data_IF_297462148884
#
_entry.id   IF_297462148884
#
_cell.length_a   1.000
_cell.length_b   1.000
_cell.length_c   1.000
_cell.angle_alpha   90.00
_cell.angle_beta   90.00
_cell.angle_gamma   90.00
#
_symmetry.space_group_name_H-M   'P 1'
#
loop_
_entity.id
_entity.type
_entity.pdbx_description
1 polymer ?
#
# COMPACT_ATOMS: atom_id res chain seq x y z
N UNK A 1 -3.96 -17.62 -21.55
CA UNK A 1 -5.12 -17.49 -20.41
C UNK A 1 -4.61 -16.17 -19.31
N UNK A 2 -5.37 -15.09 -19.39
CA UNK A 2 -5.60 -14.10 -18.74
C UNK A 2 -6.06 -14.43 -17.27
N UNK A 3 -5.60 -13.64 -16.28
CA UNK A 3 -5.98 -14.44 -15.30
C UNK A 3 -5.22 -12.79 -14.13
N UNK A 4 -5.80 -12.73 -13.03
CA UNK A 4 -5.08 -11.64 -12.28
C UNK A 4 -3.89 -12.86 -11.21
N UNK A 5 -3.35 -11.95 -10.82
CA UNK A 5 -2.24 -12.30 -9.85
C UNK A 5 -1.75 -11.51 -9.10
N UNK A 6 -1.11 -11.90 -8.16
CA UNK A 6 -0.59 -11.22 -6.66
C UNK A 6 0.74 -10.43 -6.51
N UNK A 7 1.22 -9.61 -6.51
CA UNK A 7 2.21 -9.12 -5.84
C UNK A 7 2.44 -8.87 -4.25
N UNK A 8 3.16 -8.89 -3.62
CA UNK A 8 3.05 -9.02 -2.04
C UNK A 8 4.50 -8.19 -1.64
N UNK A 9 4.06 -6.97 -1.14
CA UNK A 9 5.05 -5.86 -0.57
C UNK A 9 4.84 -5.96 0.79
N UNK A 10 6.00 -6.21 1.57
CA UNK A 10 5.82 -6.03 3.01
C UNK A 10 6.01 -4.67 3.45
N UNK A 11 5.69 -4.03 4.42
CA UNK A 11 5.89 -2.38 4.83
C UNK A 11 7.72 -2.48 5.40
N UNK A 12 8.29 -3.82 5.39
CA UNK A 12 9.77 -4.07 5.50
C UNK A 12 11.09 -2.69 3.73
N UNK A 13 9.92 -3.30 3.22
CA UNK A 13 10.03 -3.17 1.58
C UNK A 13 9.51 -1.60 1.13
N UNK A 14 8.93 -1.19 1.87
CA UNK A 14 8.61 0.40 1.57
C UNK A 14 9.69 1.18 2.95
N UNK A 15 9.40 2.64 2.59
CA UNK A 15 9.97 3.80 3.79
C UNK A 15 9.03 4.59 3.12
N UNK A 16 8.99 5.62 4.73
CA UNK A 16 8.85 6.83 4.88
C UNK A 16 8.87 8.14 4.01
N UNK A 17 8.10 8.73 3.81
CA UNK A 17 8.89 9.75 2.51
C UNK A 17 9.21 11.04 3.87
N UNK A 18 9.80 11.73 3.03
CA UNK A 18 10.71 12.76 4.10
C UNK A 18 10.05 13.56 4.54
N UNK A 19 8.49 14.21 3.64
CA UNK A 19 7.96 14.95 4.44
C UNK A 19 6.44 14.21 4.95
N UNK A 20 5.65 14.37 5.91
CA UNK A 20 5.17 13.57 6.13
C UNK A 20 5.40 11.71 5.92
N UNK A 21 6.40 11.20 6.27
CA UNK A 21 6.27 10.30 6.27
C UNK A 21 6.35 9.08 7.30
N UNK A 22 5.25 8.11 7.09
CA UNK A 22 5.26 7.09 8.15
C UNK A 22 6.67 6.08 8.87
N UNK A 23 6.17 5.70 10.04
CA UNK A 23 7.65 5.50 11.00
C UNK A 23 7.83 4.05 11.07
N UNK A 24 9.17 3.72 10.59
CA UNK A 24 9.42 2.16 10.59
C UNK A 24 9.24 1.85 12.25
N UNK A 25 8.87 0.84 12.54
CA UNK A 25 8.65 -0.06 13.40
C UNK A 25 9.12 -1.29 13.86
N UNK A 26 9.59 -1.52 15.26
CA UNK A 26 9.68 -3.25 15.45
C UNK A 26 9.12 -3.38 16.47
N UNK A 27 7.70 -4.01 16.56
CA UNK A 27 6.39 -4.59 17.90
C UNK A 27 6.80 -5.74 17.78
N UNK A 28 7.37 -6.25 19.36
CA UNK A 28 7.26 -7.16 20.18
C UNK A 28 5.96 -7.86 20.97
N UNK A 29 5.07 -8.60 20.26
CA UNK A 29 3.97 -9.15 21.10
C UNK A 29 4.46 -9.45 21.90
N UNK A 30 4.94 -10.56 22.09
CA UNK A 30 5.51 -11.67 23.60
C UNK A 30 6.95 -12.44 23.22
N UNK A 31 7.78 -12.43 24.34
CA UNK A 31 9.02 -13.22 23.55
C UNK A 31 8.71 -14.17 22.92
N UNK A 32 9.84 -14.78 22.04
CA UNK A 32 9.42 -15.83 21.33
C UNK A 32 8.34 -16.37 20.17
N UNK A 33 8.01 -14.76 20.35
CA UNK A 33 6.53 -14.80 19.01
C UNK A 33 6.76 -13.84 18.17
N UNK A 34 5.64 -14.25 17.06
CA UNK A 34 6.05 -13.36 16.13
C UNK A 34 6.16 -11.81 16.58
N UNK A 35 7.08 -11.34 16.11
CA UNK A 35 7.79 -9.59 15.65
C UNK A 35 6.98 -9.17 14.67
N UNK A 36 6.40 -7.93 14.71
CA UNK A 36 6.05 -7.13 14.01
C UNK A 36 7.00 -6.31 13.33
N UNK A 37 7.36 -6.08 12.14
CA UNK A 37 8.02 -5.01 11.38
C UNK A 37 7.05 -4.20 10.53
N UNK A 38 6.89 -3.11 10.91
CA UNK A 38 5.74 -2.09 10.45
C UNK A 38 5.79 -0.63 10.25
N UNK A 39 4.75 0.18 9.15
CA UNK A 39 4.99 1.36 9.00
C UNK A 39 3.85 1.95 9.80
N UNK A 40 4.37 2.53 10.62
CA UNK A 40 3.54 3.15 12.07
C UNK A 40 2.94 4.71 10.67
N UNK A 41 1.61 4.63 10.61
CA UNK A 41 0.65 5.96 10.19
C UNK A 41 -0.20 6.71 11.24
N UNK A 42 0.26 7.79 11.67
CA UNK A 42 -0.49 8.65 12.08
C UNK A 42 -1.94 8.73 12.70
N UNK A 43 -2.10 8.77 13.58
CA UNK A 43 -3.94 8.87 14.13
C UNK A 43 -4.26 9.96 13.23
N UNK A 44 -3.50 11.11 12.99
CA UNK A 44 -3.71 12.83 12.99
C UNK A 44 -3.90 13.16 11.76
N UNK A 45 -2.96 13.16 10.98
CA UNK A 45 -2.06 13.50 10.25
C UNK A 45 -1.97 12.86 9.00
N UNK A 46 -2.14 13.15 7.95
CA UNK A 46 -1.99 12.22 6.49
C UNK A 46 -0.57 11.83 6.86
N UNK A 47 0.06 10.94 6.68
CA UNK A 47 1.49 10.08 6.34
C UNK A 47 1.59 9.35 5.17
N UNK A 48 2.38 8.96 4.88
CA UNK A 48 2.99 8.69 3.14
C UNK A 48 4.18 7.76 3.76
N UNK A 49 3.73 6.25 2.61
CA UNK A 49 5.06 5.76 2.28
C UNK A 49 5.46 5.29 1.01
N UNK A 50 6.69 4.57 0.42
CA UNK A 50 6.74 4.47 -1.16
C UNK A 50 7.16 2.89 -1.16
N UNK A 51 7.22 2.71 -2.02
CA UNK A 51 7.81 1.33 -3.07
C UNK A 51 7.97 1.59 -4.24
N UNK A 52 8.74 0.63 -4.65
CA UNK A 52 9.11 0.58 -6.60
C UNK A 52 8.96 -1.07 -7.05
N UNK A 53 8.31 -1.43 -7.80
CA UNK A 53 8.29 -2.49 -8.94
C UNK A 53 8.65 -2.16 -10.09
N UNK A 54 9.49 -3.16 -10.94
CA UNK A 54 9.87 -3.73 -12.22
C UNK A 54 8.46 -4.54 -12.05
N UNK A 55 6.94 -3.89 -12.68
CA UNK A 55 6.20 -4.95 -12.94
C UNK A 55 6.53 -6.62 -14.18
N UNK A 56 6.00 -7.07 -13.82
CA UNK A 56 6.35 -8.38 -14.63
C UNK A 56 5.94 -8.40 -15.91
N UNK A 57 6.91 -8.98 -16.85
CA UNK A 57 6.26 -8.50 -18.14
C UNK A 57 4.93 -9.44 -18.91
N UNK A 58 4.23 -10.22 -17.74
CA UNK A 58 2.73 -10.68 -17.79
C UNK A 58 1.53 -10.05 -17.75
N UNK A 59 2.32 -8.75 -17.09
CA UNK A 59 1.11 -7.75 -16.80
C UNK A 59 0.48 -7.05 -18.26
N UNK A 60 -1.13 -6.96 -18.09
CA UNK A 60 -1.66 -6.51 -19.49
C UNK A 60 -1.21 -5.22 -19.42
N UNK A 61 -0.73 -3.92 -18.86
CA UNK A 61 -0.46 -2.79 -18.59
C UNK A 61 -2.14 -1.53 -18.26
N UNK A 62 -2.92 -2.82 -17.68
CA UNK A 62 -4.11 -2.38 -17.40
C UNK A 62 -3.76 -1.68 -15.68
N UNK A 63 -5.27 -1.67 -15.38
CA UNK A 63 -5.40 -0.94 -13.85
C UNK A 63 -5.21 -2.11 -12.54
N UNK A 64 -4.52 -1.90 -11.40
CA UNK A 64 -4.07 -2.75 -10.50
C UNK A 64 -5.47 -2.25 -9.56
N UNK A 65 -4.98 -3.60 -8.86
CA UNK A 65 -6.29 -3.22 -7.44
C UNK A 65 -4.94 -3.48 -6.05
N UNK A 66 -5.38 -3.18 -4.93
CA UNK A 66 -4.89 -3.54 -4.08
C UNK A 66 -6.07 -3.65 -2.62
N UNK A 67 -4.80 -4.05 -1.57
CA UNK A 67 -5.44 -4.68 -0.26
C UNK A 67 -4.36 -5.17 1.06
N UNK A 68 -4.55 -3.94 2.14
CA UNK A 68 -3.70 -3.60 3.13
C UNK A 68 -4.00 -4.62 3.79
N UNK A 69 -2.90 -5.29 4.18
CA UNK A 69 -2.78 -5.95 5.95
C UNK A 69 -2.51 -5.27 6.61
N UNK A 70 -2.54 -4.64 7.87
CA UNK A 70 -2.38 -4.19 9.00
C UNK A 70 -2.71 -4.47 10.32
N UNK A 71 -2.74 -3.89 11.22
CA UNK A 71 -2.92 -3.92 12.85
C UNK A 71 -3.03 -2.97 13.76
N UNK A 72 -4.11 -2.69 14.38
CA UNK A 72 -4.49 -1.53 15.50
C UNK A 72 -3.45 -1.10 16.17
N UNK A 73 -2.90 -0.13 17.09
CA UNK A 73 -2.40 0.15 17.79
C UNK A 73 -2.95 0.39 19.15
N UNK A 74 -4.09 0.34 19.08
CA UNK A 74 -5.11 0.85 20.17
C UNK A 74 -6.26 0.02 19.84
N UNK A 75 -7.06 -0.20 20.92
CA UNK A 75 -8.70 -0.59 20.66
C UNK A 75 -9.89 0.05 20.15
N UNK A 76 -9.52 0.97 19.90
CA UNK A 76 -10.80 1.52 19.05
C UNK A 76 -11.09 1.08 17.91
N UNK A 77 -12.24 1.32 17.28
CA UNK A 77 -13.12 0.46 16.32
C UNK A 77 -13.48 1.50 14.95
N UNK A 78 -12.82 2.53 15.71
CA UNK A 78 -13.23 3.61 14.24
C UNK A 78 -12.51 3.10 12.80
N UNK A 79 -13.04 3.56 11.87
CA UNK A 79 -12.72 3.40 10.30
C UNK A 79 -11.40 4.23 10.12
N UNK A 80 -10.43 3.41 9.48
CA UNK A 80 -9.20 3.83 9.17
C UNK A 80 -9.24 4.02 7.08
N UNK A 81 -8.90 4.65 6.58
CA UNK A 81 -8.34 5.10 5.56
C UNK A 81 -7.13 4.92 4.94
N UNK A 82 -6.90 3.67 3.83
CA UNK A 82 -5.69 3.81 3.11
C UNK A 82 -5.60 3.78 1.91
N UNK A 83 -4.84 4.69 0.94
CA UNK A 83 -4.54 4.64 -0.64
C UNK A 83 -3.56 4.50 -1.11
N UNK A 84 -3.96 3.86 -2.47
CA UNK A 84 -2.37 3.70 -3.49
C UNK A 84 -2.62 4.72 -4.28
N UNK A 85 -1.61 4.96 -4.55
CA UNK A 85 -1.72 5.91 -5.95
C UNK A 85 0.05 5.17 -6.45
N UNK A 86 0.06 5.23 -8.11
CA UNK A 86 1.15 4.98 -8.65
C UNK A 86 1.79 5.54 -10.27
N UNK A 87 2.96 5.72 -10.34
CA UNK A 87 3.05 6.36 -11.86
C UNK A 87 4.52 5.59 -12.24
N UNK A 88 4.51 5.31 -13.47
CA UNK A 88 5.69 4.65 -14.35
C UNK A 88 6.59 5.63 -15.16
N UNK A 89 7.68 5.43 -15.15
CA UNK A 89 8.48 6.39 -15.52
C UNK A 89 9.58 4.81 -17.01
N UNK A 90 9.82 5.68 -18.09
CA UNK A 90 10.38 4.78 -18.89
C UNK A 90 11.90 5.21 -19.06
N UNK A 91 12.65 4.55 -19.72
CA UNK A 91 14.22 5.12 -19.96
C UNK A 91 14.07 6.29 -19.80
N UNK A 92 15.26 7.61 -19.23
CA UNK A 92 15.20 9.22 -19.79
C UNK A 92 14.03 9.66 -19.16
N UNK A 93 12.64 9.18 -18.99
CA UNK A 93 11.88 10.30 -18.11
C UNK A 93 12.33 10.54 -16.67
N UNK A 94 11.56 11.79 -16.26
CA UNK A 94 12.07 12.38 -14.59
C UNK A 94 11.68 11.35 -14.06
N UNK A 95 11.90 11.22 -12.81
CA UNK A 95 10.88 11.27 -11.33
C UNK A 95 10.84 12.14 -11.06
N UNK A 96 10.79 12.88 -11.15
CA UNK A 96 10.18 14.14 -10.84
C UNK A 96 8.53 14.77 -11.57
N UNK A 97 7.95 13.46 -11.58
CA UNK A 97 6.73 13.51 -11.72
C UNK A 97 5.55 13.17 -10.96
N UNK A 98 4.42 13.87 -11.31
CA UNK A 98 2.99 13.14 -10.11
C UNK A 98 2.74 12.20 -10.78
N UNK A 99 2.01 11.54 -9.37
CA UNK A 99 1.24 9.95 -9.16
C UNK A 99 0.13 10.24 -9.71
N UNK A 100 -0.31 9.02 -10.07
CA UNK A 100 -1.77 8.80 -10.74
C UNK A 100 -2.67 8.87 -9.69
N UNK A 101 -4.35 9.13 -9.87
CA UNK A 101 -5.21 9.41 -9.03
C UNK A 101 -5.14 8.09 -7.97
N UNK A 102 -4.76 8.43 -6.86
CA UNK A 102 -5.13 7.44 -5.64
C UNK A 102 -6.52 6.51 -6.25
N UNK A 103 -6.61 5.78 -5.24
CA UNK A 103 -7.66 4.49 -4.61
C UNK A 103 -7.76 4.44 -3.80
N UNK A 104 -8.94 4.61 -2.58
CA UNK A 104 -9.01 4.56 -1.46
C UNK A 104 -9.69 3.63 -0.91
N UNK A 105 -9.26 2.67 -0.06
CA UNK A 105 -10.01 1.59 0.79
C UNK A 105 -10.39 2.21 2.23
N UNK A 106 -11.53 1.42 3.06
CA UNK A 106 -11.77 2.20 4.34
C UNK A 106 -11.92 0.71 4.93
N UNK A 107 -11.23 0.46 5.71
CA UNK A 107 -11.34 -0.53 7.26
C UNK A 107 -11.71 -0.30 8.38
N UNK A 108 -12.38 -0.97 9.10
CA UNK A 108 -12.49 -0.73 10.61
C UNK A 108 -11.87 -1.09 11.53
N UNK A 109 -11.06 -0.69 12.53
CA UNK A 109 -10.67 -1.67 13.85
C UNK A 109 -11.67 -2.19 14.69
N UNK A 110 -10.86 -3.96 14.88
CA UNK A 110 -11.77 -4.77 15.26
C UNK A 110 -11.28 -4.75 16.62
N UNK A 111 -11.12 -3.67 17.45
CA UNK A 111 -10.92 -3.65 18.94
C UNK A 111 -9.87 -4.43 19.71
N UNK A 112 -9.23 -4.86 19.24
CA UNK A 112 -8.26 -5.99 19.55
C UNK A 112 -7.04 -5.43 19.09
N UNK A 113 -5.80 -5.41 19.94
CA UNK A 113 -4.13 -4.62 19.47
C UNK A 113 -3.64 -5.56 18.97
N UNK A 114 -2.97 -5.75 18.11
CA UNK A 114 -2.06 -6.67 17.29
C UNK A 114 -2.34 -7.88 16.72
N UNK A 115 -4.10 -7.84 16.71
CA UNK A 115 -4.74 -8.63 15.75
C UNK A 115 -4.18 -8.07 14.04
N UNK A 116 -4.38 -9.31 13.07
CA UNK A 116 -4.37 -9.26 11.86
C UNK A 116 -5.22 -8.77 10.93
N UNK A 117 -5.55 -7.40 10.57
CA UNK A 117 -6.58 -6.91 9.56
C UNK A 117 -6.39 -7.28 8.39
N UNK A 118 -7.17 -7.09 7.31
CA UNK A 118 -6.89 -7.07 6.27
C UNK A 118 -8.41 -6.00 5.33
N UNK A 119 -7.77 -5.25 4.68
CA UNK A 119 -8.82 -4.26 4.07
C UNK A 119 -9.80 -4.72 2.49
N UNK A 120 -10.80 -4.65 2.66
CA UNK A 120 -11.74 -5.11 1.18
C UNK A 120 -10.80 -4.82 0.33
N UNK A 121 -10.39 -5.51 -1.03
CA UNK A 121 -10.30 -4.91 -2.01
C UNK A 121 -10.41 -3.66 -2.62
N UNK A 122 -9.16 -2.60 -3.25
CA UNK A 122 -9.67 -1.60 -3.73
C UNK A 122 -10.60 -1.41 -5.16
N UNK A 123 -10.69 -0.01 -5.37
CA UNK A 123 -11.29 0.10 -7.28
C UNK A 123 -10.42 -0.09 -7.47
N UNK A 124 -10.45 -0.39 -9.44
CA UNK A 124 -9.19 -0.23 -10.16
C UNK A 124 -8.36 1.02 -9.71
N UNK A 125 -6.69 0.95 -9.55
CA UNK A 125 -6.13 2.08 -9.88
C UNK A 125 -5.38 2.36 -11.27
N UNK A 126 -5.49 3.51 -11.80
CA UNK A 126 -4.50 3.62 -13.41
C UNK A 126 -3.23 3.49 -12.90
N UNK A 127 -2.91 3.39 -12.82
CA UNK A 127 -0.69 3.59 -13.12
C UNK A 127 -0.42 4.71 -13.67
N UNK A 128 -0.33 6.06 -13.35
CA UNK A 128 0.23 7.19 -14.45
C UNK A 128 1.66 7.17 -15.50
N UNK A 129 1.58 7.82 -16.20
CA UNK A 129 3.18 8.01 -16.92
C UNK A 129 3.17 6.57 -18.14
N UNK A 130 1.56 6.26 -18.76
CA UNK A 130 1.70 5.47 -19.76
C UNK A 130 2.49 4.11 -19.84
N UNK A 131 2.02 3.33 -18.80
CA UNK A 131 3.38 2.25 -18.47
C UNK A 131 3.75 1.62 -19.86
N UNK A 132 4.60 0.99 -19.97
CA UNK A 132 5.72 -0.19 -20.36
C UNK A 132 6.01 -1.25 -19.80
N UNK A 133 6.70 -2.14 -20.90
CA UNK A 133 7.09 -3.66 -19.78
C UNK A 133 8.32 -3.40 -19.43
N UNK A 134 9.04 -2.48 -19.83
CA UNK A 134 10.29 -2.05 -19.28
C UNK A 134 10.54 -1.23 -18.11
N UNK A 135 9.09 -0.78 -17.70
CA UNK A 135 9.42 0.64 -16.79
C UNK A 135 9.78 0.61 -15.84
N UNK A 136 9.99 1.36 -14.75
CA UNK A 136 10.15 1.56 -13.36
C UNK A 136 9.12 1.84 -12.76
N UNK A 137 8.36 1.08 -12.12
CA UNK A 137 6.56 2.42 -11.61
C UNK A 137 7.36 2.38 -9.74
N UNK A 138 6.48 3.73 -9.32
CA UNK A 138 6.71 4.38 -8.04
C UNK A 138 5.55 4.30 -8.05
N UNK A 139 5.58 3.43 -5.99
CA UNK A 139 4.21 3.52 -5.59
C UNK A 139 3.69 4.41 -4.50
N UNK A 140 2.97 5.08 -4.20
CA UNK A 140 2.77 5.53 -3.19
C UNK A 140 1.73 4.72 -1.96
N UNK A 141 1.76 4.43 -1.24
CA UNK A 141 0.67 3.85 0.01
C UNK A 141 0.83 5.08 0.98
N UNK A 142 -0.35 5.65 1.70
CA UNK A 142 -0.87 6.19 2.83
C UNK A 142 -1.95 5.84 3.93
N UNK A 143 -2.11 6.62 4.67
CA UNK A 143 -3.05 7.19 5.34
C UNK A 143 -3.97 8.30 5.22
N UNK A 144 -5.30 8.48 5.32
CA UNK A 144 -5.68 9.54 5.33
C UNK A 144 -6.48 9.98 6.25
N UNK A 145 -5.80 9.97 7.62
CA UNK A 145 -5.97 10.85 8.74
C UNK A 145 -6.63 11.74 8.91
N UNK A 146 -6.18 12.99 7.67
CA UNK A 146 -6.93 13.85 7.88
C UNK A 146 -8.14 13.96 7.47
N UNK A 147 -8.57 12.79 6.34
CA UNK A 147 -10.08 13.23 6.00
C UNK A 147 -11.19 12.62 7.53
N UNK A 148 -12.29 13.46 7.34
CA UNK A 148 -13.24 13.41 8.33
C UNK A 148 -13.87 12.02 8.29
N UNK A 149 -13.54 10.97 7.81
CA UNK A 149 -14.15 9.77 7.38
C UNK A 149 -13.22 8.73 7.99
N UNK A 150 -12.00 8.91 8.12
CA UNK A 150 -11.10 8.31 9.24
C UNK A 150 -11.07 8.81 10.48
N UNK A 151 -11.66 7.30 11.38
CA UNK A 151 -11.97 7.95 12.38
C UNK A 151 -11.09 6.93 13.48
N UNK A 152 -10.27 6.26 13.48
CA UNK A 152 -9.51 5.55 14.30
C UNK A 152 -8.38 6.20 14.66
N UNK A 153 -8.34 6.06 16.11
CA UNK A 153 -8.05 7.47 16.97
C UNK A 153 -6.59 6.50 17.33
N UNK A 154 -6.07 5.48 17.20
CA UNK A 154 -4.69 4.30 17.34
C UNK A 154 -3.85 5.24 15.40
N UNK A 155 -2.54 4.85 15.77
CA UNK A 155 -1.67 4.76 14.99
C UNK A 155 -2.32 2.83 13.80
N UNK A 156 -2.30 3.23 12.55
CA UNK A 156 -2.44 2.05 12.08
C UNK A 156 -0.65 1.23 11.23
N UNK A 157 -0.77 0.45 12.06
CA UNK A 157 0.64 0.05 11.66
C UNK A 157 0.25 -1.14 10.76
N UNK A 158 0.64 -0.73 9.16
CA UNK A 158 1.02 -1.13 8.01
C UNK A 158 1.56 -2.60 7.87
N UNK A 159 1.36 -3.63 7.50
CA UNK A 159 2.32 -5.16 7.76
C UNK A 159 2.46 -4.84 6.76
N UNK A 160 2.17 -4.54 5.31
CA UNK A 160 2.27 -5.13 3.53
C UNK A 160 0.73 -4.70 3.22
N UNK A 161 1.09 -4.82 1.44
CA UNK A 161 0.03 -4.69 0.43
C UNK A 161 0.42 -5.88 -0.03
N UNK A 162 -1.10 -5.95 -0.93
CA UNK A 162 -0.87 -7.39 -1.71
C UNK A 162 -1.36 -6.42 -3.17
N UNK A 163 -0.94 -6.49 -3.78
CA UNK A 163 -1.23 -5.36 -5.54
C UNK A 163 -1.64 -6.59 -6.49
N UNK A 164 -2.46 -6.54 -6.65
CA UNK A 164 -3.65 -7.44 -7.54
C UNK A 164 -3.38 -7.09 -9.27
N UNK A 165 -2.75 -8.02 -10.17
CA UNK A 165 -2.71 -7.20 -11.86
C UNK A 165 -3.29 -8.37 -12.44
N UNK A 166 -3.47 -7.67 -13.49
CA UNK A 166 -4.17 -9.10 -14.44
C UNK A 166 -2.91 -9.18 -15.57
N UNK A 167 -3.19 -10.72 -15.65
CA UNK A 167 -2.03 -10.85 -17.10
C UNK A 167 -2.42 -11.11 -18.67
N UNK A 168 -1.92 -10.75 -19.45
CA UNK A 168 -2.22 -11.16 -20.75
C UNK A 168 -1.22 -12.12 -21.35
N UNK A 169 -0.58 -12.88 -20.88
CA UNK A 169 0.22 -13.68 -21.00
C UNK A 169 0.26 -14.72 -19.99
N UNK A 170 0.08 -16.20 -20.43
CA UNK A 170 0.44 -17.29 -19.31
C UNK A 170 2.04 -17.43 -18.58
N UNK A 171 2.87 -16.35 -19.33
CA UNK A 171 4.44 -16.54 -18.88
C UNK A 171 5.12 -15.12 -19.06
N UNK A 172 6.24 -14.74 -18.98
CA UNK A 172 7.05 -13.62 -18.77
C UNK A 172 8.13 -14.02 -20.19
N UNK A 173 7.10 -14.29 -21.67
CA UNK A 173 7.66 -14.56 -22.77
C UNK A 173 8.57 -13.29 -23.51
#
# INVERSE_FOLDING_TARGET
>A
IAGTETIFIPAQAMFGTTTNGADAQAVETTATRPELKVLDFDASTAEYAQFSIAMPKSWNLGTVTFQAFWTPSTTNTGNCIFGLQGVSCTEGDTADVVFGTAQEVTDAGIGTVEDVQMTAVSSAMTIAGSPADDDYTFFQVYRDAADGSDTFTGDARLLGIKLFYTTDAANDA
#
